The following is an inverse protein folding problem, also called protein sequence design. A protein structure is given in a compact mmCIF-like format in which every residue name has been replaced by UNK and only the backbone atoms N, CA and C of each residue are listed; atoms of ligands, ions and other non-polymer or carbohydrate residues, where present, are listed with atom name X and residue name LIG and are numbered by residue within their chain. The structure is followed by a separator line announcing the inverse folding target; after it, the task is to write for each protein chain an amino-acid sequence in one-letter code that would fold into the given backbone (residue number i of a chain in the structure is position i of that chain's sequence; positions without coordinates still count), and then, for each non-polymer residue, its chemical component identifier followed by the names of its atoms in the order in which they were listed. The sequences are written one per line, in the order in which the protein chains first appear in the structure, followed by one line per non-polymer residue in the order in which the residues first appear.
data_IF_933803884880
#
_entry.id   IF_933803884880
#
_cell.length_a   1.000
_cell.length_b   1.000
_cell.length_c   1.000
_cell.angle_alpha   90.00
_cell.angle_beta   90.00
_cell.angle_gamma   90.00
#
_symmetry.space_group_name_H-M   'P 1'
#
loop_
_entity.id
_entity.type
_entity.pdbx_description
1 polymer ?
#
# COMPACT_ATOMS: atom_id res chain seq x y z
N UNK A 1 -25.61 4.22 -3.12
CA UNK A 1 -24.63 5.09 -3.75
C UNK A 1 -24.10 6.27 -2.81
N UNK A 2 -22.38 6.05 -2.80
CA UNK A 2 -21.67 7.09 -1.80
C UNK A 2 -22.28 8.54 -2.62
N UNK A 3 -22.44 8.43 -3.53
CA UNK A 3 -23.20 9.96 -4.25
C UNK A 3 -23.95 10.40 -3.21
N UNK A 4 -25.05 9.52 -3.18
CA UNK A 4 -26.37 10.01 -2.51
C UNK A 4 -26.41 10.17 -1.33
N UNK A 5 -25.78 9.39 -0.42
CA UNK A 5 -25.19 9.17 0.85
C UNK A 5 -24.54 10.72 1.25
N UNK A 6 -23.57 11.46 0.18
CA UNK A 6 -22.97 12.43 0.37
C UNK A 6 -23.55 13.82 0.26
N UNK A 7 -25.17 13.64 -0.97
CA UNK A 7 -26.13 14.61 -1.26
C UNK A 7 -26.64 14.81 0.03
N UNK A 8 -27.13 13.47 0.77
CA UNK A 8 -28.08 13.90 2.38
C UNK A 8 -27.21 14.05 3.61
N UNK A 9 -25.99 14.00 3.68
CA UNK A 9 -24.68 14.07 4.31
C UNK A 9 -23.42 14.29 3.58
N UNK A 10 -22.84 15.55 3.61
CA UNK A 10 -21.77 16.19 3.20
C UNK A 10 -20.33 16.14 4.31
N UNK A 11 -20.94 15.62 5.14
CA UNK A 11 -19.98 15.13 6.46
C UNK A 11 -19.40 13.98 6.29
N UNK A 12 -20.14 12.71 5.65
CA UNK A 12 -20.11 11.28 5.83
C UNK A 12 -18.83 10.68 5.22
N UNK A 13 -17.85 10.28 6.58
CA UNK A 13 -16.57 10.22 6.62
C UNK A 13 -16.15 8.87 6.09
N UNK A 14 -17.27 7.91 6.21
CA UNK A 14 -17.20 6.37 5.52
C UNK A 14 -17.27 6.74 3.46
N UNK A 15 -18.10 7.57 3.57
CA UNK A 15 -18.80 7.42 2.41
C UNK A 15 -17.79 8.46 1.47
N UNK A 16 -17.00 9.46 1.80
CA UNK A 16 -15.77 10.03 1.32
C UNK A 16 -15.12 9.30 1.65
N UNK A 17 -14.53 8.74 2.12
CA UNK A 17 -13.69 7.68 2.13
C UNK A 17 -13.64 6.40 1.32
N UNK A 18 -15.02 6.02 0.98
CA UNK A 18 -14.98 4.67 -0.32
C UNK A 18 -15.34 5.41 -1.83
N UNK A 19 -15.93 6.63 -1.41
CA UNK A 19 -15.81 7.54 -3.52
C UNK A 19 -14.30 7.72 -3.96
N UNK A 20 -13.58 8.29 -2.42
CA UNK A 20 -12.10 8.33 -2.65
C UNK A 20 -11.31 7.29 -3.46
N UNK A 21 -11.93 6.20 -2.67
CA UNK A 21 -11.06 4.87 -3.00
C UNK A 21 -11.70 4.55 -4.52
N UNK A 22 -12.86 4.52 -4.95
CA UNK A 22 -13.69 4.18 -6.07
C UNK A 22 -12.99 5.38 -7.52
N UNK A 23 -12.60 6.53 -6.49
CA UNK A 23 -11.94 7.61 -7.80
C UNK A 23 -10.32 6.99 -7.94
N UNK A 24 -10.05 6.54 -7.17
CA UNK A 24 -8.27 5.84 -7.32
C UNK A 24 -8.62 5.17 -8.40
N UNK A 25 -9.36 3.93 -8.08
CA UNK A 25 -9.36 2.82 -8.94
C UNK A 25 -9.51 3.48 -10.31
N UNK A 26 -10.58 4.47 -10.52
CA UNK A 26 -11.20 4.83 -11.81
C UNK A 26 -9.85 5.94 -12.49
N UNK A 27 -9.03 5.98 -11.59
CA UNK A 27 -7.86 7.03 -12.03
C UNK A 27 -8.16 8.66 -12.07
N UNK A 28 -9.43 8.42 -11.55
CA UNK A 28 -9.78 10.11 -11.55
C UNK A 28 -9.13 10.45 -10.16
N UNK A 29 -7.59 10.88 -10.26
CA UNK A 29 -7.27 11.48 -8.97
C UNK A 29 -8.04 12.93 -8.35
N UNK A 30 -7.78 13.78 -9.39
CA UNK A 30 -8.13 14.87 -8.68
C UNK A 30 -10.04 14.74 -8.02
N UNK A 31 -10.37 14.50 -8.56
CA UNK A 31 -11.92 13.75 -7.46
C UNK A 31 -11.39 13.08 -5.91
N UNK A 32 -10.87 11.84 -6.17
CA UNK A 32 -10.07 11.56 -5.13
C UNK A 32 -9.26 12.18 -4.30
N UNK A 33 -8.99 12.81 -4.52
CA UNK A 33 -8.20 14.13 -3.68
C UNK A 33 -9.29 15.04 -2.88
N UNK A 34 -10.20 15.68 -3.79
CA UNK A 34 -10.48 16.16 -3.29
C UNK A 34 -11.80 15.50 -2.12
N UNK A 35 -12.27 14.44 -1.61
CA UNK A 35 -12.88 13.59 -1.17
C UNK A 35 -11.84 13.26 0.08
N UNK A 36 -10.71 12.84 -0.08
CA UNK A 36 -9.63 12.36 0.75
C UNK A 36 -9.33 13.98 1.91
N UNK A 37 -8.85 14.87 0.97
CA UNK A 37 -8.83 16.36 1.75
C UNK A 37 -10.29 16.51 2.91
N UNK A 38 -10.95 16.42 2.26
CA UNK A 38 -12.65 16.83 2.90
C UNK A 38 -12.81 16.00 4.01
N UNK A 39 -12.51 14.60 4.09
CA UNK A 39 -12.41 13.39 5.06
C UNK A 39 -11.26 13.99 6.41
N UNK A 40 -10.00 14.59 5.71
CA UNK A 40 -9.01 14.91 6.49
C UNK A 40 -9.40 16.13 6.91
N UNK A 41 -9.83 17.34 6.67
CA UNK A 41 -10.65 18.31 7.39
C UNK A 41 -11.74 17.71 8.69
N UNK A 42 -12.35 16.95 8.27
CA UNK A 42 -13.34 16.77 9.43
C UNK A 42 -12.64 15.53 10.35
N UNK A 43 -11.45 14.93 9.99
CA UNK A 43 -10.46 14.14 10.87
C UNK A 43 -9.36 13.81 10.54
N UNK A 44 -8.60 15.13 10.99
CA UNK A 44 -7.08 15.16 10.47
C UNK A 44 -6.37 13.65 11.03
N UNK A 45 -6.66 13.21 11.74
CA UNK A 45 -6.34 11.41 12.43
C UNK A 45 -6.53 10.17 11.86
N UNK A 46 -7.59 10.90 11.08
CA UNK A 46 -8.10 9.10 10.43
C UNK A 46 -6.92 8.29 9.30
N UNK A 47 -6.60 7.35 9.74
CA UNK A 47 -5.62 6.61 9.71
C UNK A 47 -5.79 6.26 8.20
N UNK A 48 -7.17 5.72 7.66
CA UNK A 48 -7.78 5.16 6.01
C UNK A 48 -7.59 6.33 4.76
N UNK A 49 -7.45 8.11 6.20
CA UNK A 49 -7.89 9.21 4.98
C UNK A 49 -6.42 9.17 4.55
N UNK A 50 -5.48 9.17 5.44
CA UNK A 50 -3.70 9.37 5.48
C UNK A 50 -3.53 8.24 4.42
N UNK A 51 -3.72 7.24 4.92
CA UNK A 51 -2.91 5.81 4.01
C UNK A 51 -3.79 5.97 2.59
N UNK A 52 -5.18 6.43 2.07
CA UNK A 52 -5.50 7.25 1.22
C UNK A 52 -4.74 7.63 0.17
N UNK A 53 -4.32 9.05 1.09
CA UNK A 53 -4.17 10.42 0.38
C UNK A 53 -2.49 9.18 -0.06
N UNK A 54 -2.16 9.08 0.73
CA UNK A 54 -0.24 8.41 0.64
C UNK A 54 -0.39 7.87 -0.52
N UNK A 55 -1.46 6.66 -0.92
CA UNK A 55 -1.77 5.65 -1.93
C UNK A 55 -1.86 7.01 -2.96
N UNK A 56 -2.94 8.06 -2.96
CA UNK A 56 -2.68 8.76 -4.04
C UNK A 56 -1.98 9.79 -4.48
N UNK A 57 -0.85 9.85 -3.15
CA UNK A 57 0.52 10.71 -3.75
C UNK A 57 0.87 10.05 -4.67
N UNK A 58 1.33 8.21 -4.21
CA UNK A 58 2.15 7.32 -4.95
C UNK A 58 2.20 6.74 -6.46
N UNK A 59 0.52 6.94 -6.53
CA UNK A 59 -0.30 6.60 -8.03
C UNK A 59 -0.08 7.94 -8.97
N UNK A 60 0.12 9.36 -8.35
CA UNK A 60 0.28 10.42 -9.01
C UNK A 60 1.86 10.37 -9.90
N UNK A 61 2.60 9.73 -8.72
CA UNK A 61 4.29 9.86 -9.21
C UNK A 61 4.87 10.63 -8.15
N UNK A 62 4.05 11.29 -6.86
CA UNK A 62 4.57 12.43 -6.00
C UNK A 62 5.16 11.30 -4.88
N UNK A 63 6.16 10.64 -5.06
CA UNK A 63 6.48 10.15 -4.47
C UNK A 63 7.17 10.10 -3.11
N UNK A 64 7.91 11.47 -2.91
CA UNK A 64 8.03 12.10 -1.54
C UNK A 64 7.24 13.19 -0.72
N UNK A 65 6.04 13.21 -1.46
CA UNK A 65 4.37 13.32 -0.56
C UNK A 65 4.07 11.98 0.41
N UNK A 66 4.69 11.20 -0.90
CA UNK A 66 4.10 9.95 -0.24
C UNK A 66 4.70 9.50 1.54
N UNK A 67 5.77 9.81 1.05
CA UNK A 67 6.66 9.04 2.31
C UNK A 67 6.53 10.03 3.32
N UNK A 68 6.28 10.90 2.86
CA UNK A 68 6.18 12.32 4.43
C UNK A 68 5.26 11.89 4.76
N UNK A 69 3.79 11.46 4.52
CA UNK A 69 2.56 11.27 5.05
C UNK A 69 2.70 9.78 5.92
N UNK A 70 3.55 8.47 5.12
CA UNK A 70 3.56 7.62 5.97
C UNK A 70 4.82 7.31 7.05
N UNK A 71 5.95 8.49 6.62
CA UNK A 71 7.15 8.50 8.20
C UNK A 71 6.58 8.64 9.07
N UNK A 72 4.81 10.32 8.98
CA UNK A 72 4.36 11.16 9.83
C UNK A 72 3.48 9.77 10.49
N UNK A 73 3.24 8.84 9.79
CA UNK A 73 2.06 7.79 10.59
C UNK A 73 2.89 6.91 11.05
N UNK A 74 3.95 6.32 10.87
CA UNK A 74 4.73 5.47 11.57
C UNK A 74 5.79 5.87 12.91
N UNK A 75 5.69 7.69 12.44
CA UNK A 75 6.34 8.08 13.85
C UNK A 75 5.29 8.20 15.45
N UNK A 76 3.93 8.01 14.95
CA UNK A 76 2.89 7.71 15.51
C UNK A 76 2.57 6.44 16.29
N UNK A 77 2.81 5.20 15.06
CA UNK A 77 2.26 3.80 15.21
C UNK A 77 3.50 3.11 14.64
N UNK A 78 4.66 3.11 15.29
CA UNK A 78 5.94 2.20 15.02
C UNK A 78 6.02 1.04 14.51
N UNK A 79 4.97 0.02 15.10
CA UNK A 79 4.71 -1.19 15.27
C UNK A 79 3.19 -1.35 14.31
N UNK A 80 2.91 -0.60 12.94
CA UNK A 80 2.15 -0.60 12.24
C UNK A 80 3.08 -1.89 10.83
N UNK A 81 2.96 -3.27 11.07
CA UNK A 81 3.61 -3.68 9.00
C UNK A 81 2.88 -2.78 8.24
N UNK A 82 1.75 -2.61 8.11
CA UNK A 82 1.00 -2.28 6.98
C UNK A 82 2.00 -1.16 6.46
N UNK A 83 1.89 -0.13 7.20
CA UNK A 83 2.97 1.18 7.36
C UNK A 83 3.96 0.90 6.54
N UNK A 84 5.10 0.04 7.00
CA UNK A 84 6.40 -0.07 6.50
C UNK A 84 5.77 -0.71 5.37
N UNK A 85 4.54 -1.16 4.92
CA UNK A 85 4.97 -2.27 3.69
C UNK A 85 4.37 -1.55 2.56
N UNK A 86 3.56 -0.33 2.79
CA UNK A 86 2.93 0.95 1.95
C UNK A 86 4.53 1.69 1.59
N UNK A 87 5.34 1.69 2.96
CA UNK A 87 6.87 2.58 2.55
C UNK A 87 7.66 1.98 1.41
N UNK A 88 8.28 0.37 2.06
CA UNK A 88 8.54 0.10 1.17
C UNK A 88 7.84 0.14 -0.31
N UNK A 89 6.09 -0.21 -0.95
CA UNK A 89 6.06 0.21 -2.06
C UNK A 89 6.58 1.57 -2.54
N UNK A 90 6.16 2.63 -2.31
CA UNK A 90 6.80 4.18 -2.62
C UNK A 90 8.40 3.53 -3.00
N UNK A 91 9.21 3.48 -1.90
CA UNK A 91 10.79 3.00 -1.91
C UNK A 91 11.02 2.10 -3.35
N UNK A 92 10.24 1.47 -3.43
CA UNK A 92 10.64 0.21 -4.64
C UNK A 92 10.78 1.00 -6.05
N UNK A 93 9.37 1.56 -5.85
CA UNK A 93 9.11 2.45 -7.17
C UNK A 93 9.95 3.08 -7.52
N UNK A 94 10.80 4.12 -6.66
CA UNK A 94 11.81 5.14 -6.82
C UNK A 94 13.23 4.10 -7.07
N UNK A 95 13.15 2.46 -7.32
CA UNK A 95 14.21 1.88 -7.46
C UNK A 95 15.31 2.11 -6.25
N UNK A 96 14.54 2.43 -4.70
CA UNK A 96 15.03 2.39 -3.47
C UNK A 96 14.78 0.68 -2.65
N UNK A 97 15.62 -0.37 -3.59
CA UNK A 97 15.02 -1.38 -3.01
C UNK A 97 16.23 -1.89 -1.70
N UNK A 98 16.69 -1.23 -1.86
CA UNK A 98 18.11 -1.82 -0.17
C UNK A 98 16.54 -0.81 1.08
N UNK A 99 16.66 -0.03 0.65
CA UNK A 99 15.23 0.75 1.89
C UNK A 99 13.86 0.03 1.69
N UNK A 100 13.44 -0.03 0.64
CA UNK A 100 12.28 -0.81 0.59
C UNK A 100 12.76 -2.36 1.62
N UNK A 101 13.53 -2.98 1.15
CA UNK A 101 13.91 -4.62 1.64
C UNK A 101 14.18 -4.62 3.45
N UNK A 102 14.55 -3.70 3.67
CA UNK A 102 14.55 -3.19 5.21
C UNK A 102 12.89 -3.01 6.08
N UNK A 103 12.12 -2.36 5.25
CA UNK A 103 10.88 -2.07 5.43
C UNK A 103 9.63 -3.20 5.40
N UNK A 104 10.30 -4.37 4.37
CA UNK A 104 9.45 -5.53 4.25
C UNK A 104 10.25 -6.48 5.47
N UNK A 105 11.19 -6.36 5.72
CA UNK A 105 11.71 -7.24 6.55
C UNK A 105 10.98 -6.68 8.12
N UNK A 106 10.78 -5.68 8.47
CA UNK A 106 10.60 -4.83 9.66
C UNK A 106 8.66 -5.55 9.55
N UNK A 107 8.06 -5.21 8.62
CA UNK A 107 7.02 -5.26 8.16
C UNK A 107 6.61 -7.13 8.87
N UNK A 108 7.51 -7.94 8.27
CA UNK A 108 7.23 -9.32 8.43
C UNK A 108 7.82 -9.63 9.84
N UNK A 109 8.78 -8.99 10.38
CA UNK A 109 8.93 -9.23 11.51
C UNK A 109 7.92 -8.88 12.42
N UNK A 110 6.70 -7.61 12.39
CA UNK A 110 5.88 -7.40 13.19
C UNK A 110 4.53 -8.32 12.88
N UNK A 111 4.39 -9.02 11.55
CA UNK A 111 3.67 -9.88 11.07
C UNK A 111 3.68 -10.82 10.01
N UNK A 112 4.43 -11.87 10.58
CA UNK A 112 4.74 -12.79 9.74
C UNK A 112 3.63 -13.62 9.15
N UNK A 113 2.17 -13.35 8.99
CA UNK A 113 1.20 -13.72 8.21
C UNK A 113 0.81 -12.96 7.37
N UNK A 114 1.54 -11.46 6.90
CA UNK A 114 1.22 -10.71 5.86
C UNK A 114 1.62 -11.42 4.94
N UNK A 115 0.85 -12.08 3.59
CA UNK A 115 0.86 -12.53 2.30
C UNK A 115 1.56 -11.06 1.50
N UNK A 116 1.46 -10.22 1.64
CA UNK A 116 1.72 -8.97 1.01
C UNK A 116 3.19 -8.52 1.45
N UNK A 117 3.73 -8.72 2.41
CA UNK A 117 5.24 -8.63 2.74
C UNK A 117 5.99 -8.75 1.78
N UNK A 118 5.48 -10.70 1.92
CA UNK A 118 6.65 -11.83 1.17
C UNK A 118 6.01 -11.43 -0.68
N UNK A 119 4.88 -11.17 -1.17
CA UNK A 119 4.84 -10.64 -2.36
C UNK A 119 5.97 -9.44 -2.88
N UNK A 120 5.93 -8.62 -2.16
CA UNK A 120 6.36 -7.67 -2.75
C UNK A 120 8.11 -8.28 -2.38
N UNK A 121 8.24 -8.51 -1.37
CA UNK A 121 9.52 -8.53 -1.20
C UNK A 121 10.51 -9.77 -2.36
N UNK A 122 9.37 -10.67 -2.53
CA UNK A 122 9.73 -11.55 -3.60
C UNK A 122 9.86 -11.24 -4.91
N UNK A 123 8.83 -10.03 -5.18
CA UNK A 123 9.06 -9.20 -6.30
C UNK A 123 10.32 -8.90 -6.56
N UNK A 124 11.06 -7.82 -5.99
CA UNK A 124 12.03 -7.33 -5.61
C UNK A 124 13.37 -8.03 -5.78
N UNK A 125 13.45 -9.26 -5.26
CA UNK A 125 14.15 -10.50 -5.12
C UNK A 125 14.27 -11.05 -6.59
N UNK A 126 13.20 -11.09 -7.40
CA UNK A 126 12.88 -11.71 -8.13
C UNK A 126 13.78 -10.20 -9.94
N UNK A 127 13.32 -8.86 -9.53
CA UNK A 127 13.91 -8.11 -9.87
C UNK A 127 15.73 -7.78 -10.12
N UNK A 128 15.91 -8.40 -9.04
CA UNK A 128 17.43 -8.72 -8.53
C UNK A 128 17.82 -9.89 -8.72
N UNK A 129 17.16 -10.47 -9.56
CA UNK A 129 17.49 -11.86 -10.29
C UNK A 129 18.05 -12.80 -9.07
N UNK A 130 17.62 -12.66 -7.85
CA UNK A 130 18.12 -13.38 -6.22
C UNK A 130 17.01 -14.65 -6.55
N UNK A 131 16.69 -15.42 -7.66
CA UNK A 131 15.75 -16.59 -8.03
C UNK A 131 14.83 -17.35 -6.59
N UNK A 132 16.30 -17.67 -5.85
CA UNK A 132 16.06 -18.96 -4.99
C UNK A 132 15.09 -18.39 -3.53
N UNK A 133 15.50 -16.80 -3.57
CA UNK A 133 14.52 -15.75 -2.32
C UNK A 133 13.37 -15.40 -2.65
N UNK A 134 13.26 -15.42 -4.31
CA UNK A 134 11.89 -14.87 -4.81
C UNK A 134 11.19 -16.26 -4.72
N UNK A 135 11.29 -17.09 -5.10
CA UNK A 135 10.90 -18.54 -4.78
C UNK A 135 10.18 -18.26 -3.86
N UNK A 136 11.19 -18.58 -2.24
CA UNK A 136 10.70 -18.96 -0.73
C UNK A 136 9.86 -17.94 -0.98
N UNK A 137 9.78 -16.24 -0.95
CA UNK A 137 8.59 -15.99 -0.70
C UNK A 137 7.55 -15.94 -1.12
N UNK A 138 7.25 -16.53 -2.63
CA UNK A 138 6.29 -16.77 -3.43
C UNK A 138 5.64 -17.94 -2.74
N UNK A 139 6.55 -18.92 -2.53
CA UNK A 139 5.86 -20.26 -1.95
C UNK A 139 4.98 -19.99 -0.41
N UNK A 140 5.80 -18.80 0.78
CA UNK A 140 5.39 -18.22 1.60
C UNK A 140 4.24 -17.93 1.63
N UNK A 141 3.88 -16.93 0.56
CA UNK A 141 3.28 -16.33 0.18
C UNK A 141 1.71 -16.87 -0.04
N UNK A 142 2.16 -18.29 -0.97
CA UNK A 142 0.79 -19.28 -1.11
C UNK A 142 0.93 -20.01 0.28
N UNK A 143 1.35 -20.45 1.17
CA UNK A 143 1.16 -21.06 2.37
C UNK A 143 0.33 -20.38 3.06
N UNK A 144 0.03 -18.17 2.75
CA UNK A 144 -0.64 -17.52 3.70
C UNK A 144 -2.35 -17.42 2.83
N UNK A 145 -2.65 -18.11 1.67
CA UNK A 145 -3.63 -17.92 1.18
C UNK A 145 -3.77 -17.53 -0.23
N UNK A 146 -2.44 -16.81 -0.86
CA UNK A 146 -2.15 -16.51 -2.03
C UNK A 146 -2.85 -17.74 -3.19
N UNK A 147 -3.49 -17.64 -3.80
CA UNK A 147 -4.26 -18.48 -4.75
C UNK A 147 -2.51 -18.71 -5.94
N UNK A 148 -2.20 -20.31 -5.84
CA UNK A 148 -1.03 -20.03 -6.93
C UNK A 148 -0.96 -19.80 -7.98
N UNK A 149 -2.27 -19.80 -8.65
CA UNK A 149 -2.53 -19.40 -10.11
C UNK A 149 -2.00 -17.78 -10.30
N UNK A 150 -2.31 -16.98 -9.27
CA UNK A 150 -1.92 -15.68 -9.55
C UNK A 150 -0.40 -15.73 -9.54
N UNK A 151 0.32 -16.02 -8.54
CA UNK A 151 1.99 -16.53 -9.05
C UNK A 151 2.38 -17.00 -9.79
N UNK A 152 2.13 -17.79 -10.51
CA UNK A 152 2.04 -18.88 -11.74
C UNK A 152 3.61 -18.16 -12.67
N UNK A 153 3.81 -17.30 -13.28
CA UNK A 153 4.82 -16.26 -13.86
C UNK A 153 5.72 -15.89 -13.01
N UNK A 154 5.48 -15.54 -12.07
CA UNK A 154 6.61 -15.50 -11.30
C UNK A 154 7.54 -16.85 -10.47
N UNK A 155 6.57 -17.99 -10.27
CA UNK A 155 7.56 -18.95 -9.79
C UNK A 155 7.87 -19.37 -11.51
N UNK A 156 7.85 -19.50 -12.34
CA UNK A 156 7.80 -19.81 -13.66
C UNK A 156 9.47 -18.81 -14.07
N UNK A 157 9.43 -17.97 -13.69
CA UNK A 157 10.67 -16.81 -13.88
C UNK A 157 12.16 -17.05 -12.52
N UNK A 158 11.11 -17.87 -11.27
CA UNK A 158 12.36 -18.32 -10.79
C UNK A 158 13.16 -19.83 -11.14
N UNK A 159 12.64 -20.24 -12.22
CA UNK A 159 13.05 -21.60 -12.87
C UNK A 159 14.64 -20.99 -13.35
#
# INVERSE_FOLDING_TARGET
DYCQVLDEDKQNKEALLMRAYIYVLRRDYPAARIDYNRLLELDPQSYSGRLGLATLEQKEGKFREALEILNKMLAATPEDATLYIARADVEREMKHEDLALVDLEEAIRLDAASADAYLLRGNIYLAQKKKGLAKADFEKAISLGVPPADLHEQLRQCK
#
